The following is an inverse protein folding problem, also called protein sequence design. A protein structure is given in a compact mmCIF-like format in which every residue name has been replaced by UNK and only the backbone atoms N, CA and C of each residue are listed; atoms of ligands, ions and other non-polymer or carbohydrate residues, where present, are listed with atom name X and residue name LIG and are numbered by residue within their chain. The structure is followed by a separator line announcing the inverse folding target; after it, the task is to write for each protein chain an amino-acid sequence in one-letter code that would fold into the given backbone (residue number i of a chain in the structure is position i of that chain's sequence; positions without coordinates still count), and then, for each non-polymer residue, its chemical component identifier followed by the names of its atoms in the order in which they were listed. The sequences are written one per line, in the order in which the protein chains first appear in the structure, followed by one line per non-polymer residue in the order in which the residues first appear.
data_IF_556755669133
#
_entry.id   IF_556755669133
#
_cell.length_a   1.000
_cell.length_b   1.000
_cell.length_c   1.000
_cell.angle_alpha   90.00
_cell.angle_beta   90.00
_cell.angle_gamma   90.00
#
_symmetry.space_group_name_H-M   'P 1'
#
loop_
_entity.id
_entity.type
_entity.pdbx_description
1 polymer ?
#
# COMPACT_ATOMS: atom_id res chain seq x y z
N UNK A 1 -14.79 30.57 -11.37
CA UNK A 1 -15.50 29.63 -10.05
C UNK A 1 -14.74 28.01 -9.99
N UNK A 2 -14.58 27.38 -10.54
CA UNK A 2 -13.48 26.22 -10.79
C UNK A 2 -12.04 26.70 -10.34
N UNK A 3 -11.46 27.51 -11.04
CA UNK A 3 -9.65 27.79 -10.88
C UNK A 3 -9.64 28.71 -9.42
N UNK A 4 -10.76 29.10 -8.73
CA UNK A 4 -10.32 30.15 -7.35
C UNK A 4 -10.64 28.54 -6.22
N UNK A 5 -11.16 27.21 -6.57
CA UNK A 5 -11.50 26.60 -5.22
C UNK A 5 -9.28 25.97 -5.03
N UNK A 6 -9.51 25.76 -3.69
CA UNK A 6 -8.12 25.70 -2.56
C UNK A 6 -8.65 23.77 -2.39
N UNK A 7 -8.00 23.19 -2.54
CA UNK A 7 -7.91 21.89 -2.01
C UNK A 7 -8.58 21.40 -0.35
N UNK A 8 -7.82 22.79 0.38
CA UNK A 8 -7.78 22.36 1.82
C UNK A 8 -8.59 23.50 2.19
N UNK A 9 -9.33 24.59 1.39
CA UNK A 9 -10.05 25.76 1.90
C UNK A 9 -11.43 25.77 1.59
N UNK A 10 -11.98 25.11 3.31
CA UNK A 10 -13.54 25.29 3.23
C UNK A 10 -14.35 26.09 2.63
N UNK A 11 -13.83 27.36 2.53
CA UNK A 11 -14.63 28.19 2.59
C UNK A 11 -14.97 28.53 0.91
N UNK A 12 -13.80 28.33 0.23
CA UNK A 12 -14.02 28.18 -1.05
C UNK A 12 -14.76 27.22 -1.93
N UNK A 13 -15.18 25.84 -1.52
CA UNK A 13 -15.84 24.93 -1.53
C UNK A 13 -17.54 25.45 -1.56
N UNK A 14 -17.81 25.97 0.05
CA UNK A 14 -18.79 26.59 0.05
C UNK A 14 -19.54 27.57 -0.93
N UNK A 15 -18.57 28.97 -1.30
CA UNK A 15 -19.17 29.41 -2.50
C UNK A 15 -19.05 28.94 -3.42
N UNK A 16 -18.34 27.64 -4.18
CA UNK A 16 -18.82 27.08 -5.10
C UNK A 16 -19.78 26.44 -4.96
N UNK A 17 -19.93 25.56 -4.55
CA UNK A 17 -21.39 24.70 -3.67
C UNK A 17 -22.69 25.81 -4.18
N UNK A 18 -22.80 26.91 -3.54
CA UNK A 18 -23.97 28.11 -3.49
C UNK A 18 -23.83 28.51 -5.01
N UNK A 19 -22.91 28.53 -5.82
CA UNK A 19 -23.24 29.01 -7.11
C UNK A 19 -23.38 27.66 -7.84
N UNK A 20 -23.21 26.60 -7.72
CA UNK A 20 -23.70 25.18 -8.35
C UNK A 20 -25.19 25.31 -8.34
N UNK A 21 -25.37 25.20 -6.94
CA UNK A 21 -27.12 24.96 -6.70
C UNK A 21 -27.87 26.14 -7.35
N UNK A 22 -26.92 27.77 -7.77
CA UNK A 22 -27.58 28.60 -8.13
C UNK A 22 -27.90 28.64 -9.84
N UNK A 23 -26.88 27.31 -10.11
CA UNK A 23 -27.21 26.90 -11.92
C UNK A 23 -27.82 25.68 -11.99
N UNK A 24 -28.55 25.32 -11.05
CA UNK A 24 -29.65 24.24 -10.51
C UNK A 24 -28.87 22.52 -10.66
N UNK A 25 -27.38 22.46 -10.50
CA UNK A 25 -26.48 21.78 -10.30
C UNK A 25 -26.78 20.64 -9.35
N UNK A 26 -27.38 19.44 -9.06
CA UNK A 26 -27.26 18.74 -7.70
C UNK A 26 -25.68 19.10 -7.08
N UNK A 27 -24.64 18.66 -7.82
CA UNK A 27 -23.70 18.66 -6.94
C UNK A 27 -23.22 19.79 -5.47
N UNK A 28 -23.91 20.98 -6.23
CA UNK A 28 -23.81 22.04 -5.05
C UNK A 28 -24.28 21.24 -4.16
N UNK A 29 -25.52 20.74 -3.65
CA UNK A 29 -26.65 19.97 -2.50
C UNK A 29 -25.35 19.25 -2.16
N UNK A 30 -24.75 18.75 -2.77
CA UNK A 30 -23.79 17.13 -2.43
C UNK A 30 -22.90 17.47 -1.69
N UNK A 31 -21.97 18.68 -2.23
CA UNK A 31 -20.57 19.80 -1.33
C UNK A 31 -21.12 20.13 -0.20
N UNK A 32 -22.54 20.96 -0.16
CA UNK A 32 -23.11 21.60 1.31
C UNK A 32 -23.02 20.35 2.31
N UNK A 33 -23.86 19.42 1.66
CA UNK A 33 -24.24 17.99 2.63
C UNK A 33 -22.64 17.17 2.95
N UNK A 34 -21.78 17.29 2.09
CA UNK A 34 -20.22 17.01 2.82
C UNK A 34 -19.32 17.65 3.53
N UNK A 35 -19.54 19.13 3.35
CA UNK A 35 -19.03 20.06 4.41
C UNK A 35 -19.74 20.01 5.64
N UNK A 36 -21.19 19.77 5.85
CA UNK A 36 -21.77 19.16 7.05
C UNK A 36 -21.18 17.96 7.69
N UNK A 37 -21.51 17.43 6.77
CA UNK A 37 -20.96 15.75 7.45
C UNK A 37 -19.74 15.81 8.28
N UNK A 38 -18.75 16.67 7.31
CA UNK A 38 -17.09 16.75 8.00
C UNK A 38 -17.23 17.42 9.58
N UNK A 39 -18.35 18.58 9.86
CA UNK A 39 -18.66 19.24 11.42
C UNK A 39 -19.38 18.29 11.91
N UNK A 40 -20.03 17.14 11.21
CA UNK A 40 -20.65 16.19 12.40
C UNK A 40 -21.13 15.04 12.02
N UNK A 41 -20.00 14.05 11.67
CA UNK A 41 -19.51 12.65 10.97
C UNK A 41 -20.93 11.85 11.76
N UNK A 42 -21.15 11.83 13.06
CA UNK A 42 -22.26 10.84 13.42
C UNK A 42 -23.85 11.18 13.21
N UNK A 43 -24.24 12.09 12.81
CA UNK A 43 -25.21 12.35 11.65
C UNK A 43 -25.73 11.58 10.74
N UNK A 44 -26.21 10.96 10.45
CA UNK A 44 -26.88 9.59 9.57
C UNK A 44 -27.80 9.98 8.58
N UNK A 45 -28.56 11.21 9.09
CA UNK A 45 -29.61 12.21 7.89
C UNK A 45 -28.60 12.52 6.57
N UNK A 46 -27.30 13.15 7.41
CA UNK A 46 -26.59 13.82 5.96
C UNK A 46 -26.20 12.54 5.28
N UNK A 47 -25.54 11.41 5.91
CA UNK A 47 -25.13 10.78 5.12
C UNK A 47 -25.76 9.67 4.44
N UNK A 48 -27.23 9.45 4.83
CA UNK A 48 -28.37 9.00 3.89
C UNK A 48 -28.43 9.98 2.82
N UNK A 49 -28.19 11.25 3.18
CA UNK A 49 -28.85 12.38 1.63
C UNK A 49 -27.20 12.22 0.73
N UNK A 50 -26.46 12.02 1.43
CA UNK A 50 -25.09 12.04 0.28
C UNK A 50 -24.79 10.62 -0.38
N UNK A 51 -25.47 9.94 -0.25
CA UNK A 51 -26.01 8.27 -0.66
C UNK A 51 -26.99 8.67 -1.53
N UNK A 52 -28.08 9.43 -1.48
CA UNK A 52 -29.11 9.59 -2.06
C UNK A 52 -28.75 10.31 -3.18
N UNK A 53 -27.81 11.23 -2.89
CA UNK A 53 -27.31 12.39 -4.10
C UNK A 53 -26.20 11.45 -5.17
N UNK A 54 -25.51 11.21 -4.59
CA UNK A 54 -24.84 10.29 -4.95
C UNK A 54 -25.23 8.88 -6.37
N UNK A 55 -26.02 8.20 -5.60
CA UNK A 55 -26.90 7.01 -6.52
C UNK A 55 -27.52 7.54 -8.07
N UNK A 56 -28.52 8.80 -7.43
CA UNK A 56 -29.52 9.57 -8.23
C UNK A 56 -28.44 10.46 -9.39
N UNK A 57 -27.29 10.88 -9.46
CA UNK A 57 -26.69 11.65 -10.21
C UNK A 57 -25.18 11.27 -10.62
N UNK A 58 -24.31 10.39 -9.98
CA UNK A 58 -23.32 9.99 -10.55
C UNK A 58 -22.82 9.86 -11.89
N UNK A 59 -23.89 8.34 -12.11
CA UNK A 59 -23.64 8.71 -14.18
C UNK A 59 -24.12 9.95 -14.41
N UNK A 60 -24.20 10.56 -14.00
CA UNK A 60 -24.70 11.88 -14.92
C UNK A 60 -23.33 12.69 -14.94
N UNK A 61 -22.95 12.77 -13.87
CA UNK A 61 -21.44 13.78 -13.68
C UNK A 61 -20.28 13.23 -14.06
N UNK A 62 -20.25 11.51 -14.50
CA UNK A 62 -19.12 11.09 -14.29
C UNK A 62 -19.36 9.76 -15.09
N UNK A 63 -19.77 9.90 -16.31
CA UNK A 63 -20.38 8.64 -17.54
C UNK A 63 -19.25 7.61 -17.75
N UNK A 64 -18.21 8.49 -17.58
CA UNK A 64 -16.53 7.55 -17.89
C UNK A 64 -16.84 5.97 -17.55
N UNK A 65 -17.42 6.38 -16.19
CA UNK A 65 -17.19 5.22 -15.29
C UNK A 65 -18.11 3.97 -15.77
N UNK A 66 -19.38 4.03 -16.49
CA UNK A 66 -20.10 3.13 -17.35
C UNK A 66 -19.26 2.59 -18.26
N UNK A 67 -18.45 3.07 -18.47
CA UNK A 67 -18.02 1.94 -20.33
C UNK A 67 -17.10 0.63 -19.50
N UNK A 68 -16.50 -0.06 -20.52
CA UNK A 68 -16.24 -1.20 -20.55
C UNK A 68 -14.91 -1.22 -20.57
N UNK A 69 -13.80 -0.13 -20.16
CA UNK A 69 -12.31 0.11 -20.21
C UNK A 69 -11.92 -0.74 -19.41
N UNK A 70 -12.59 -1.50 -18.25
CA UNK A 70 -11.94 -2.07 -17.22
C UNK A 70 -12.84 -3.54 -16.99
N UNK A 71 -11.73 -4.57 -16.53
CA UNK A 71 -12.65 -5.79 -16.60
C UNK A 71 -13.45 -5.63 -15.17
N UNK A 72 -13.20 -5.31 -14.56
CA UNK A 72 -14.74 -4.15 -13.00
C UNK A 72 -14.50 -3.18 -13.07
N UNK A 73 -16.12 -2.42 -12.68
CA UNK A 73 -16.47 -1.56 -12.72
C UNK A 73 -15.29 -0.44 -11.55
N UNK A 74 -14.67 0.73 -12.30
CA UNK A 74 -13.98 1.52 -11.26
C UNK A 74 -14.89 2.01 -10.02
N UNK A 75 -14.30 2.27 -9.07
CA UNK A 75 -14.95 2.80 -7.85
C UNK A 75 -14.65 3.88 -7.53
N UNK A 76 -15.39 5.16 -7.44
CA UNK A 76 -15.00 6.60 -6.72
C UNK A 76 -15.53 6.67 -5.81
N UNK A 77 -14.80 7.11 -5.00
CA UNK A 77 -15.21 7.91 -3.25
C UNK A 77 -15.05 9.31 -3.54
N UNK A 78 -16.07 10.29 -3.46
CA UNK A 78 -16.82 11.84 -3.52
C UNK A 78 -16.35 12.26 -2.36
N UNK A 79 -15.35 13.44 -2.76
CA UNK A 79 -15.16 14.46 -1.32
C UNK A 79 -15.36 16.11 -2.10
N UNK A 80 -16.15 16.57 -0.97
CA UNK A 80 -17.04 17.75 -1.58
C UNK A 80 -17.01 18.12 -3.24
N UNK A 81 -17.33 17.45 -3.50
CA UNK A 81 -18.33 17.80 -4.88
C UNK A 81 -17.24 16.86 -5.78
N UNK A 82 -16.03 16.18 -5.50
CA UNK A 82 -15.12 15.70 -7.00
C UNK A 82 -14.87 14.43 -6.24
N UNK A 83 -13.89 13.76 -7.43
CA UNK A 83 -12.97 12.39 -7.21
C UNK A 83 -11.85 12.57 -5.40
N UNK A 84 -12.32 12.33 -4.77
CA UNK A 84 -10.94 12.04 -3.58
C UNK A 84 -10.39 11.05 -3.42
N UNK A 85 -10.96 9.95 -3.71
CA UNK A 85 -10.37 8.36 -4.40
C UNK A 85 -10.56 7.88 -5.66
N UNK A 86 -10.56 7.00 -6.21
CA UNK A 86 -10.06 6.50 -7.72
C UNK A 86 -9.93 5.03 -7.46
N UNK A 87 -10.50 4.00 -7.45
CA UNK A 87 -10.18 2.63 -7.59
C UNK A 87 -10.36 2.63 -8.60
N UNK A 88 -9.39 1.69 -9.84
CA UNK A 88 -9.59 1.84 -11.10
C UNK A 88 -8.78 0.43 -11.38
N UNK A 89 -10.11 -0.68 -11.84
CA UNK A 89 -9.76 -1.76 -12.13
C UNK A 89 -8.79 -2.24 -13.43
N UNK A 90 -8.02 -3.44 -13.65
CA UNK A 90 -7.58 -3.77 -14.71
C UNK A 90 -7.99 -4.10 -16.04
N UNK A 91 -7.71 -3.90 -17.04
CA UNK A 91 -8.43 -4.93 -18.34
C UNK A 91 -7.48 -5.33 -18.99
N UNK A 92 -7.80 -6.75 -19.04
CA UNK A 92 -7.02 -7.71 -19.45
C UNK A 92 -6.30 -7.48 -21.17
N UNK A 93 -7.60 -6.65 -21.75
CA UNK A 93 -7.19 -5.97 -23.04
C UNK A 93 -6.87 -5.06 -23.16
N UNK A 94 -6.21 -4.57 -22.14
CA UNK A 94 -5.30 -3.28 -22.34
C UNK A 94 -6.31 -2.11 -21.94
N UNK A 95 -7.62 -1.98 -22.10
CA UNK A 95 -8.61 -0.86 -22.20
C UNK A 95 -8.26 0.41 -20.37
N UNK A 96 -7.98 -0.34 -20.08
CA UNK A 96 -7.35 0.32 -18.38
C UNK A 96 -6.66 1.61 -18.54
N UNK A 97 -5.49 1.71 -19.22
CA UNK A 97 -5.20 2.85 -20.05
C UNK A 97 -5.56 3.99 -20.37
N UNK A 98 -6.97 3.87 -21.31
CA UNK A 98 -7.40 4.76 -21.75
C UNK A 98 -8.79 4.99 -20.50
N UNK A 99 -9.22 4.39 -19.94
CA UNK A 99 -9.92 4.45 -18.90
C UNK A 99 -9.76 5.55 -17.81
N UNK A 100 -8.43 5.23 -17.54
CA UNK A 100 -7.44 6.33 -16.43
C UNK A 100 -7.60 7.63 -17.29
N UNK A 101 -6.94 7.50 -18.72
CA UNK A 101 -6.90 8.80 -19.14
C UNK A 101 -8.30 9.71 -19.27
N UNK A 102 -9.03 9.25 -19.67
CA UNK A 102 -10.60 9.47 -19.57
C UNK A 102 -10.97 10.39 -17.87
N UNK A 103 -10.77 9.44 -17.05
CA UNK A 103 -11.32 9.93 -15.80
C UNK A 103 -10.23 10.96 -15.33
N UNK A 104 -9.30 11.13 -15.52
CA UNK A 104 -7.82 11.90 -15.50
C UNK A 104 -8.09 13.54 -16.21
N UNK A 105 -8.86 13.12 -17.36
CA UNK A 105 -9.59 14.40 -18.44
C UNK A 105 -10.69 15.03 -17.59
N UNK A 106 -11.74 14.30 -16.73
CA UNK A 106 -12.24 14.95 -15.80
C UNK A 106 -12.27 15.87 -15.28
N UNK A 107 -12.91 17.86 -14.96
CA UNK A 107 -12.55 17.95 -14.07
C UNK A 107 -13.31 17.79 -12.67
N UNK A 108 -13.46 16.83 -12.41
CA UNK A 108 -14.11 16.06 -11.03
C UNK A 108 -12.49 14.95 -10.66
N UNK A 109 -11.82 14.99 -11.54
CA UNK A 109 -10.56 13.96 -10.70
C UNK A 109 -9.10 14.87 -10.23
N UNK A 110 -9.77 16.46 -10.31
CA UNK A 110 -8.74 17.71 -9.98
C UNK A 110 -7.89 17.39 -9.02
N UNK A 111 -8.67 16.90 -7.92
CA UNK A 111 -8.53 17.07 -6.50
C UNK A 111 -8.49 15.85 -5.89
N UNK A 112 -8.04 14.92 -6.89
CA UNK A 112 -7.61 12.91 -5.86
C UNK A 112 -6.51 13.70 -5.23
N UNK A 113 -7.45 12.93 -3.67
CA UNK A 113 -6.11 12.30 -3.08
C UNK A 113 -5.35 10.80 -2.86
N UNK A 114 -6.36 9.99 -3.32
CA UNK A 114 -5.88 8.56 -3.44
C UNK A 114 -6.44 7.54 -4.55
N UNK A 115 -4.95 7.50 -4.91
CA UNK A 115 -5.11 6.54 -7.10
C UNK A 115 -4.85 4.82 -6.28
N UNK A 116 -5.62 4.21 -6.74
CA UNK A 116 -5.80 2.77 -7.07
C UNK A 116 -5.50 1.95 -8.33
N UNK A 117 -4.67 1.39 -8.59
CA UNK A 117 -4.55 0.79 -9.85
C UNK A 117 -4.61 -0.78 -9.56
N UNK A 118 -5.94 -1.79 -9.81
CA UNK A 118 -5.45 -2.83 -10.01
C UNK A 118 -5.04 -3.32 -11.16
N UNK A 119 -3.58 -4.54 -11.10
CA UNK A 119 -3.23 -5.09 -11.81
C UNK A 119 -3.98 -6.21 -12.48
N UNK A 120 -3.92 -6.37 -14.00
CA UNK A 120 -4.53 -7.57 -14.39
C UNK A 120 -4.11 -9.07 -14.41
N UNK A 121 -4.48 -9.97 -14.13
CA UNK A 121 -4.10 -11.14 -14.19
C UNK A 121 -3.23 -11.14 -15.58
N UNK A 122 -1.90 -11.46 -15.34
CA UNK A 122 -0.73 -12.25 -16.30
C UNK A 122 -0.94 -13.72 -16.05
N UNK A 123 -1.33 -14.31 -17.33
CA UNK A 123 -1.09 -16.13 -17.59
C UNK A 123 0.23 -16.28 -17.72
N UNK A 124 1.07 -16.72 -17.03
CA UNK A 124 2.74 -17.66 -17.24
C UNK A 124 3.39 -16.23 -17.61
N UNK A 125 3.52 -15.31 -17.19
CA UNK A 125 4.44 -13.89 -17.20
C UNK A 125 4.75 -13.15 -18.78
N UNK A 126 3.68 -13.60 -19.10
CA UNK A 126 2.92 -13.18 -20.71
C UNK A 126 1.53 -12.53 -20.13
N UNK A 127 1.43 -11.02 -20.15
CA UNK A 127 0.22 -10.40 -20.13
C UNK A 127 0.65 -9.15 -20.42
N UNK A 128 -0.74 -8.25 -21.58
CA UNK A 128 -0.70 -7.29 -21.93
C UNK A 128 -0.80 -6.41 -20.35
N UNK A 129 0.30 -5.66 -20.05
CA UNK A 129 -0.04 -4.07 -19.40
C UNK A 129 1.32 -4.04 -18.26
N UNK A 130 2.13 -4.48 -17.96
CA UNK A 130 2.98 -4.26 -16.96
C UNK A 130 3.58 -2.74 -17.30
N UNK A 131 3.84 -2.01 -18.20
CA UNK A 131 3.96 -0.93 -18.57
C UNK A 131 2.82 0.07 -19.05
N UNK A 132 1.78 -0.94 -19.23
CA UNK A 132 0.31 0.34 -20.07
C UNK A 132 -0.06 1.11 -18.55
N UNK A 133 0.15 0.85 -17.63
CA UNK A 133 -0.28 2.05 -16.27
C UNK A 133 0.84 2.92 -15.98
N UNK A 134 1.96 2.58 -16.37
CA UNK A 134 2.91 3.66 -15.99
C UNK A 134 2.91 4.67 -17.45
N UNK A 135 3.01 4.06 -18.38
CA UNK A 135 2.50 4.75 -19.85
C UNK A 135 1.47 6.05 -19.94
N UNK A 136 0.37 5.18 -19.34
CA UNK A 136 -0.53 6.09 -18.99
C UNK A 136 -0.77 7.00 -17.96
N UNK A 137 -0.14 6.67 -17.07
CA UNK A 137 0.47 7.65 -15.46
C UNK A 137 1.41 8.86 -16.37
N UNK A 138 2.36 8.86 -17.67
CA UNK A 138 2.93 9.60 -17.98
C UNK A 138 2.19 10.59 -18.89
N UNK A 139 1.27 9.84 -19.65
CA UNK A 139 0.36 10.94 -20.35
C UNK A 139 -0.39 11.62 -19.82
N UNK A 140 -0.97 10.66 -18.71
CA UNK A 140 -2.10 11.62 -17.74
C UNK A 140 -1.64 11.88 -16.49
N UNK A 141 -1.03 12.86 -16.25
CA UNK A 141 -0.15 12.73 -14.78
C UNK A 141 -1.23 12.99 -14.03
N UNK A 142 -1.13 12.24 -12.66
CA UNK A 142 -2.07 12.32 -12.05
C UNK A 142 -1.84 13.93 -11.24
N UNK A 143 -3.43 14.44 -10.35
CA UNK A 143 -2.91 15.88 -9.67
C UNK A 143 -2.35 15.98 -8.29
N UNK A 144 -1.26 17.24 -8.36
CA UNK A 144 -0.88 17.54 -7.16
C UNK A 144 -1.24 17.04 -6.29
N UNK A 145 -2.25 17.12 -5.57
CA UNK A 145 -2.94 16.42 -4.45
C UNK A 145 -3.08 15.53 -3.92
N UNK A 146 -2.17 14.60 -4.73
CA UNK A 146 -2.31 12.57 -4.53
C UNK A 146 -1.63 12.58 -3.39
N UNK A 147 -1.87 11.86 -2.63
CA UNK A 147 -1.45 11.29 -1.13
C UNK A 147 -1.31 10.38 -1.09
N UNK A 148 -2.01 9.10 -1.38
CA UNK A 148 -1.65 7.55 -1.46
C UNK A 148 -2.19 7.02 -3.48
N UNK A 149 -0.93 6.31 -3.39
CA UNK A 149 -0.70 5.57 -4.67
C UNK A 149 -0.32 4.41 -4.14
N UNK A 150 -1.81 3.56 -4.84
CA UNK A 150 -1.65 2.05 -4.67
C UNK A 150 -1.68 1.30 -6.14
N UNK A 151 -0.69 0.25 -6.31
CA UNK A 151 -0.73 -0.59 -7.12
C UNK A 151 -1.07 -1.91 -6.16
N UNK A 152 -2.18 -2.67 -6.74
CA UNK A 152 -2.85 -3.95 -6.22
C UNK A 152 -3.03 -4.95 -7.17
N UNK A 153 -3.47 -6.56 -6.74
CA UNK A 153 -4.02 -7.09 -7.56
C UNK A 153 -5.29 -6.98 -7.12
N UNK A 154 -5.91 -6.42 -6.43
CA UNK A 154 -7.26 -6.36 -6.06
C UNK A 154 -8.13 -7.57 -5.42
N UNK A 155 -9.47 -8.05 -6.42
CA UNK A 155 -9.29 -9.24 -6.18
C UNK A 155 -8.58 -10.28 -7.19
N UNK A 156 -7.83 -10.39 -7.39
CA UNK A 156 -6.84 -11.43 -8.46
C UNK A 156 -6.41 -12.35 -7.22
N UNK A 157 -5.82 -13.50 -7.54
CA UNK A 157 -4.83 -13.66 -6.63
C UNK A 157 -3.61 -13.55 -7.25
N UNK A 158 -2.50 -12.29 -5.87
CA UNK A 158 -1.20 -11.58 -5.89
C UNK A 158 -0.26 -12.93 -7.20
N UNK A 159 0.09 -13.96 -6.81
CA UNK A 159 0.46 -14.75 -7.83
C UNK A 159 0.80 -14.55 -9.32
N UNK A 160 -0.64 -14.14 -9.50
CA UNK A 160 -0.78 -13.71 -11.30
C UNK A 160 -0.65 -12.29 -11.52
N UNK A 161 -0.56 -11.37 -10.75
CA UNK A 161 0.20 -10.18 -10.95
C UNK A 161 1.46 -9.82 -11.20
N UNK A 162 1.74 -9.55 -12.80
CA UNK A 162 2.91 -8.80 -12.70
C UNK A 162 2.78 -7.51 -12.44
N UNK A 163 3.95 -6.76 -12.56
CA UNK A 163 3.86 -5.01 -12.87
C UNK A 163 5.61 -4.73 -12.98
N UNK A 164 5.81 -4.28 -14.56
CA UNK A 164 7.09 -3.94 -14.90
C UNK A 164 7.69 -2.73 -13.87
N UNK A 165 8.77 -1.66 -15.02
CA UNK A 165 9.67 -1.13 -13.57
C UNK A 165 8.92 0.26 -13.49
N UNK A 166 8.42 0.46 -12.31
CA UNK A 166 7.79 2.02 -11.81
C UNK A 166 8.76 2.86 -11.56
N UNK A 167 9.98 2.79 -12.62
CA UNK A 167 11.21 3.76 -11.97
C UNK A 167 10.55 4.97 -12.64
N UNK A 168 10.11 5.41 -13.55
CA UNK A 168 9.62 6.04 -14.38
C UNK A 168 8.78 7.20 -14.03
N UNK A 169 7.73 6.54 -13.05
CA UNK A 169 6.39 7.28 -12.51
C UNK A 169 7.03 8.06 -11.30
N UNK A 170 7.83 7.76 -10.63
CA UNK A 170 8.75 8.35 -9.49
C UNK A 170 8.75 10.12 -9.26
N UNK A 171 8.91 10.59 -10.52
CA UNK A 171 8.65 11.73 -10.49
C UNK A 171 7.24 12.72 -10.65
N UNK A 172 6.13 11.61 -11.14
CA UNK A 172 4.64 12.18 -10.79
C UNK A 172 4.50 11.63 -9.46
N UNK A 173 5.06 11.54 -8.52
CA UNK A 173 4.82 10.63 -7.44
C UNK A 173 5.27 11.52 -6.13
N UNK A 174 5.96 12.73 -6.43
CA UNK A 174 6.71 13.65 -5.55
C UNK A 174 6.11 13.82 -4.48
N UNK A 175 4.70 13.95 -4.34
CA UNK A 175 3.89 14.62 -3.39
C UNK A 175 2.79 12.92 -2.67
N UNK A 176 3.53 12.17 -2.54
CA UNK A 176 2.58 10.72 -2.19
C UNK A 176 3.49 10.27 -0.81
N UNK A 177 2.94 10.43 0.11
CA UNK A 177 2.96 10.09 1.72
C UNK A 177 3.04 8.85 1.81
N UNK A 178 1.85 7.66 0.92
CA UNK A 178 1.99 6.39 0.95
C UNK A 178 2.00 5.65 -0.05
N UNK A 179 2.85 4.44 -0.15
CA UNK A 179 2.78 4.20 -1.46
C UNK A 179 2.44 2.28 -1.08
N UNK A 180 1.46 1.78 -1.82
CA UNK A 180 1.39 0.14 -1.59
C UNK A 180 1.52 -0.32 -3.07
N UNK A 181 2.61 -1.39 -3.21
CA UNK A 181 2.46 -2.26 -4.04
C UNK A 181 2.54 -3.89 -3.43
N UNK A 182 1.30 -3.92 -3.90
CA UNK A 182 0.32 -5.66 -3.74
C UNK A 182 0.16 -6.21 -4.57
N UNK A 183 1.59 -6.52 -5.41
CA UNK A 183 1.49 -7.74 -6.73
C UNK A 183 2.23 -8.67 -6.72
N UNK A 184 2.23 -9.94 -7.75
CA UNK A 184 2.74 -10.74 -7.54
C UNK A 184 4.77 -10.59 -7.83
N UNK A 185 4.90 -9.80 -8.32
CA UNK A 185 6.16 -9.03 -8.88
C UNK A 185 6.45 -7.72 -9.21
N UNK A 186 7.17 -6.86 -8.93
CA UNK A 186 7.36 -5.45 -9.18
C UNK A 186 9.10 -4.78 -9.47
N UNK A 187 9.54 -4.47 -10.78
CA UNK A 187 10.44 -3.78 -10.53
C UNK A 187 10.58 -2.16 -9.51
N UNK A 188 11.51 -1.86 -9.04
CA UNK A 188 10.98 -0.69 -8.07
C UNK A 188 12.43 0.65 -9.12
N UNK A 189 13.21 -0.32 -9.50
CA UNK A 189 14.30 0.80 -10.11
C UNK A 189 15.14 1.74 -8.93
N UNK A 190 15.15 3.08 -9.59
CA UNK A 190 15.87 3.53 -8.30
C UNK A 190 14.89 4.83 -7.64
N UNK A 191 14.79 4.16 -6.84
CA UNK A 191 13.57 4.82 -5.57
C UNK A 191 13.48 6.63 -5.50
N UNK A 192 12.70 7.09 -5.85
CA UNK A 192 12.75 8.74 -5.72
C UNK A 192 11.53 8.97 -5.13
N UNK A 193 11.28 8.60 -3.45
CA UNK A 193 9.29 9.06 -3.28
C UNK A 193 10.10 10.17 -1.79
N UNK A 194 10.38 12.04 -2.45
CA UNK A 194 10.92 12.49 -1.08
C UNK A 194 9.71 12.59 0.22
N UNK A 195 8.44 12.79 -0.25
CA UNK A 195 7.60 12.85 0.59
C UNK A 195 6.83 12.03 1.45
N UNK A 196 7.20 10.34 0.76
CA UNK A 196 7.03 9.24 1.59
C UNK A 196 7.28 8.90 3.06
N UNK A 197 6.06 8.60 3.85
CA UNK A 197 5.99 8.24 4.73
C UNK A 197 5.55 6.86 5.17
N UNK A 198 4.82 5.81 4.49
CA UNK A 198 4.40 4.48 4.41
C UNK A 198 4.99 3.93 3.03
N UNK A 199 5.75 2.86 3.24
CA UNK A 199 5.51 2.22 2.29
C UNK A 199 5.53 0.88 1.95
N UNK A 200 4.96 0.43 1.49
CA UNK A 200 4.27 -1.46 1.66
C UNK A 200 4.49 -2.52 0.36
N UNK A 201 5.20 -2.76 0.51
CA UNK A 201 5.49 -3.71 -0.45
C UNK A 201 5.32 -5.59 -0.51
N UNK A 202 3.96 -5.79 -1.11
CA UNK A 202 3.50 -7.26 -0.40
C UNK A 202 3.94 -8.22 -1.97
N UNK A 203 4.61 -9.26 -1.72
CA UNK A 203 4.72 -10.13 -2.82
C UNK A 203 4.36 -11.44 -2.46
N UNK A 204 4.04 -11.71 -3.75
CA UNK A 204 3.55 -13.89 -3.26
C UNK A 204 5.33 -14.35 -3.46
N UNK A 205 6.07 -13.75 -4.16
CA UNK A 205 7.69 -14.03 -4.58
C UNK A 205 8.50 -12.80 -4.94
N UNK A 206 9.00 -12.23 -3.74
CA UNK A 206 9.57 -11.18 -3.89
C UNK A 206 11.33 -11.40 -4.17
N UNK A 207 11.75 -10.80 -4.94
CA UNK A 207 13.06 -10.67 -5.86
C UNK A 207 14.07 -10.21 -4.60
N UNK A 208 15.31 -10.54 -4.63
CA UNK A 208 16.05 -9.64 -3.95
C UNK A 208 16.56 -8.12 -4.33
N UNK A 209 16.15 -7.94 -5.41
CA UNK A 209 16.62 -6.70 -6.22
C UNK A 209 15.89 -5.38 -5.55
N UNK A 210 14.58 -6.13 -5.14
CA UNK A 210 13.57 -5.18 -4.04
C UNK A 210 13.99 -4.34 -3.07
N UNK A 211 14.42 -4.83 -1.88
CA UNK A 211 14.86 -4.89 -0.46
C UNK A 211 16.14 -3.94 -0.52
N UNK A 212 17.21 -4.28 -2.29
CA UNK A 212 18.04 -3.37 -2.27
C UNK A 212 17.77 -2.11 -3.02
N UNK A 213 16.72 -1.95 -4.04
CA UNK A 213 16.68 -0.76 -4.03
C UNK A 213 16.17 0.21 -3.06
N UNK A 214 15.16 -0.06 -1.92
CA UNK A 214 14.98 0.41 -0.78
C UNK A 214 15.96 0.70 0.09
N UNK A 215 16.94 0.23 -0.04
CA UNK A 215 18.32 0.40 0.70
C UNK A 215 19.07 1.73 -0.15
N UNK A 216 18.77 1.50 -1.27
CA UNK A 216 19.41 2.26 -2.10
C UNK A 216 19.04 3.72 -1.80
N UNK A 217 17.81 4.07 -1.51
CA UNK A 217 17.15 5.01 -1.43
C UNK A 217 17.13 5.96 -0.05
N UNK A 218 16.70 6.76 -0.05
CA UNK A 218 16.83 8.12 0.56
C UNK A 218 15.73 8.29 1.26
N UNK A 219 15.12 7.89 2.49
CA UNK A 219 13.66 8.11 2.75
C UNK A 219 14.02 8.67 4.27
N UNK A 220 13.72 10.29 4.07
CA UNK A 220 13.92 11.44 4.95
C UNK A 220 12.51 11.55 5.97
N UNK A 221 11.82 11.06 5.54
CA UNK A 221 10.02 10.92 6.49
C UNK A 221 9.57 9.42 6.23
N UNK A 222 10.42 8.90 6.07
CA UNK A 222 9.72 7.33 5.93
C UNK A 222 9.41 6.73 7.32
N UNK A 223 8.30 6.88 8.35
CA UNK A 223 7.80 6.42 9.32
C UNK A 223 7.33 4.84 9.61
N UNK A 224 7.06 4.34 8.15
CA UNK A 224 6.69 2.49 8.14
C UNK A 224 7.14 1.82 6.83
N UNK A 225 7.92 0.77 6.73
CA UNK A 225 7.88 0.29 6.12
C UNK A 225 7.64 -1.54 6.18
N UNK A 226 6.74 -1.97 5.81
CA UNK A 226 6.00 -3.11 5.65
C UNK A 226 6.67 -4.18 4.20
N UNK A 227 7.18 -4.60 4.12
CA UNK A 227 7.67 -6.15 3.34
C UNK A 227 7.25 -7.22 3.62
N UNK A 228 6.22 -8.26 2.52
CA UNK A 228 6.30 -9.49 2.32
C UNK A 228 6.79 -10.02 1.50
N UNK A 229 7.34 -11.22 1.70
CA UNK A 229 8.24 -11.47 0.65
C UNK A 229 7.81 -12.97 0.16
N UNK A 230 6.96 -13.42 0.21
CA UNK A 230 6.41 -14.74 -0.10
C UNK A 230 7.34 -16.10 -0.37
N UNK A 231 7.12 -17.07 -1.12
CA UNK A 231 7.76 -17.55 -1.37
C UNK A 231 8.63 -18.45 -2.59
N UNK A 232 9.72 -19.24 -2.56
CA UNK A 232 9.70 -19.41 -3.91
C UNK A 232 9.34 -20.52 -4.98
N UNK A 233 8.27 -20.76 -4.67
CA UNK A 233 7.15 -21.56 -5.83
C UNK A 233 6.26 -20.36 -6.16
N UNK A 234 6.18 -19.16 -6.23
CA UNK A 234 5.87 -17.98 -6.61
C UNK A 234 7.40 -16.63 -7.15
N UNK A 235 8.17 -17.64 -7.12
CA UNK A 235 9.65 -17.18 -7.60
C UNK A 235 10.24 -15.71 -6.70
N UNK A 236 9.81 -15.85 -5.66
CA UNK A 236 10.89 -15.37 -4.47
C UNK A 236 12.33 -15.93 -4.53
N UNK A 237 13.26 -14.89 -4.91
CA UNK A 237 14.83 -15.22 -4.82
C UNK A 237 15.48 -14.55 -3.81
N UNK A 238 14.64 -13.37 -2.95
CA UNK A 238 15.32 -12.85 -1.91
C UNK A 238 16.07 -13.41 -1.24
N UNK A 239 17.02 -12.89 -0.11
CA UNK A 239 17.93 -13.91 0.79
C UNK A 239 17.93 -13.20 1.56
N UNK A 240 18.53 -13.02 2.76
CA UNK A 240 18.52 -12.77 4.55
C UNK A 240 19.71 -11.44 3.57
N UNK A 241 20.78 -12.09 3.06
CA UNK A 241 21.72 -10.91 2.85
C UNK A 241 21.58 -9.68 1.62
N UNK A 242 20.08 -9.70 0.94
CA UNK A 242 19.70 -8.23 0.47
C UNK A 242 19.14 -7.51 1.47
N UNK A 243 18.81 -7.94 2.76
CA UNK A 243 18.37 -6.91 3.50
C UNK A 243 19.31 -6.81 4.69
N UNK A 244 20.92 -7.02 4.16
CA UNK A 244 22.09 -6.39 4.94
C UNK A 244 22.00 -5.17 4.75
N UNK A 245 22.11 -4.25 3.32
CA UNK A 245 22.16 -3.11 3.08
C UNK A 245 20.70 -1.87 4.41
N UNK A 246 19.89 -2.73 3.82
CA UNK A 246 18.62 -2.26 4.68
C UNK A 246 18.80 -1.90 6.15
N UNK A 247 19.01 -3.02 6.57
CA UNK A 247 19.28 -3.35 8.53
C UNK A 247 20.41 -1.99 8.37
N UNK A 248 21.39 -2.33 8.06
CA UNK A 248 22.96 -1.70 8.60
C UNK A 248 22.71 -0.01 8.71
N UNK A 249 21.82 0.55 7.73
CA UNK A 249 22.17 1.76 6.94
C UNK A 249 21.12 2.57 8.27
N UNK A 250 20.96 2.85 9.15
CA UNK A 250 20.09 4.00 10.00
C UNK A 250 19.89 5.26 9.10
N UNK A 251 20.71 5.73 8.77
CA UNK A 251 20.96 7.20 8.29
C UNK A 251 19.97 7.43 6.84
N UNK A 252 19.98 6.33 6.53
CA UNK A 252 19.13 6.31 5.43
C UNK A 252 17.34 6.48 5.68
N UNK A 253 17.25 6.02 7.33
CA UNK A 253 15.66 6.12 7.35
C UNK A 253 15.73 6.43 8.84
N UNK A 254 15.48 7.98 9.22
CA UNK A 254 16.29 8.52 10.21
C UNK A 254 14.65 9.14 10.75
N UNK A 255 13.54 8.47 10.49
CA UNK A 255 12.55 8.35 10.76
C UNK A 255 11.43 7.32 11.32
N UNK A 256 12.41 6.36 10.88
CA UNK A 256 11.85 5.12 10.43
C UNK A 256 11.13 4.24 11.82
N UNK A 257 9.84 4.07 12.47
CA UNK A 257 9.47 3.36 13.58
C UNK A 257 9.05 2.27 13.78
N UNK A 258 8.49 1.69 11.81
CA UNK A 258 7.73 0.66 12.24
C UNK A 258 8.52 0.01 10.86
N UNK A 259 9.06 -1.46 11.47
CA UNK A 259 9.31 -1.80 10.36
C UNK A 259 8.50 -3.45 10.39
N UNK A 260 8.03 -4.10 8.98
CA UNK A 260 7.33 -5.20 9.23
C UNK A 260 8.22 -6.03 8.25
N UNK A 261 8.74 -7.27 8.23
CA UNK A 261 9.44 -8.54 7.73
C UNK A 261 8.98 -9.83 7.52
N UNK A 262 7.55 -9.46 7.26
CA UNK A 262 6.47 -10.92 6.94
C UNK A 262 7.04 -12.03 6.28
N UNK A 263 6.29 -13.18 6.29
CA UNK A 263 6.18 -13.80 4.90
C UNK A 263 7.22 -14.17 4.48
N UNK A 264 8.59 -14.82 5.30
CA UNK A 264 10.00 -15.04 4.66
C UNK A 264 10.40 -16.52 5.24
N UNK A 265 11.11 -17.01 3.70
CA UNK A 265 11.18 -18.03 4.59
C UNK A 265 13.21 -18.60 4.64
N UNK A 266 13.42 -17.88 5.02
CA UNK A 266 14.52 -17.22 5.66
C UNK A 266 14.57 -16.45 7.05
N UNK A 267 13.40 -17.05 8.00
CA UNK A 267 12.55 -16.55 9.01
C UNK A 267 14.04 -16.80 10.20
N UNK A 268 14.56 -17.68 10.57
CA UNK A 268 16.16 -17.73 11.81
C UNK A 268 16.97 -17.22 10.95
N UNK A 269 17.42 -16.77 10.09
CA UNK A 269 18.48 -16.50 9.61
C UNK A 269 18.35 -14.62 9.55
N UNK A 270 17.37 -14.13 9.36
CA UNK A 270 16.66 -12.84 9.69
C UNK A 270 16.29 -12.78 10.74
N UNK A 271 16.06 -13.47 12.14
CA UNK A 271 15.94 -13.11 13.21
C UNK A 271 17.57 -13.09 14.00
N UNK A 272 18.55 -13.91 13.27
CA UNK A 272 20.32 -13.75 13.86
C UNK A 272 20.69 -12.11 13.00
N UNK A 273 20.51 -11.57 11.94
CA UNK A 273 20.83 -10.24 11.42
C UNK A 273 20.12 -8.83 12.15
N UNK A 274 18.77 -9.33 12.71
CA UNK A 274 18.01 -8.30 13.51
C UNK A 274 18.95 -8.04 14.91
N UNK A 275 19.09 -8.82 15.45
CA UNK A 275 19.52 -8.90 16.72
C UNK A 275 20.87 -7.92 16.39
N UNK A 276 21.98 -7.45 15.46
CA UNK A 276 22.91 -7.08 15.30
C UNK A 276 22.82 -5.85 14.24
N UNK A 277 21.16 -5.52 14.03
CA UNK A 277 21.05 -3.93 13.25
C UNK A 277 20.96 -2.92 13.98
N UNK A 278 21.70 -2.21 13.74
CA UNK A 278 21.59 -0.33 13.85
C UNK A 278 20.27 0.22 13.91
N UNK A 279 19.59 -0.45 12.83
CA UNK A 279 17.72 0.20 12.85
C UNK A 279 17.01 -0.09 13.83
N UNK A 280 17.23 -1.47 14.70
CA UNK A 280 16.42 -1.93 15.76
C UNK A 280 16.05 -1.15 17.04
N UNK A 281 17.24 -0.52 17.63
CA UNK A 281 17.17 0.57 18.28
C UNK A 281 16.09 1.71 18.51
N UNK A 282 15.85 2.29 16.79
CA UNK A 282 15.12 3.30 17.09
C UNK A 282 13.41 2.82 16.71
N UNK A 283 13.14 1.09 16.32
CA UNK A 283 12.12 1.20 16.32
C UNK A 283 11.24 1.18 17.23
N UNK A 284 9.85 1.15 17.15
CA UNK A 284 8.73 1.08 18.18
C UNK A 284 8.12 0.38 17.77
N UNK A 285 7.81 -0.48 16.80
CA UNK A 285 7.07 -1.55 16.30
C UNK A 285 7.92 -3.07 15.35
N UNK A 286 7.67 -3.84 15.73
CA UNK A 286 8.54 -4.56 14.60
C UNK A 286 7.68 -5.85 14.37
N UNK A 287 7.59 -6.47 12.95
CA UNK A 287 6.44 -7.52 12.65
C UNK A 287 7.08 -8.29 11.47
N UNK A 288 7.36 -9.34 12.57
CA UNK A 288 8.11 -10.58 11.76
C UNK A 288 6.95 -11.83 11.71
N UNK A 289 5.92 -11.32 11.07
CA UNK A 289 5.02 -12.22 11.55
C UNK A 289 4.69 -13.57 10.09
N UNK A 290 4.23 -14.47 10.58
CA UNK A 290 3.88 -14.96 8.43
C UNK A 290 5.55 -15.93 8.17
N UNK A 291 6.59 -15.91 9.05
CA UNK A 291 7.65 -16.58 8.49
C UNK A 291 8.13 -17.81 8.86
N UNK A 292 9.14 -18.22 8.20
CA UNK A 292 9.68 -19.81 8.88
C UNK A 292 10.40 -19.45 10.14
N UNK A 293 10.05 -18.79 11.15
CA UNK A 293 10.81 -18.25 12.02
C UNK A 293 10.53 -19.70 12.97
N UNK A 294 11.47 -20.51 14.12
CA UNK A 294 11.31 -21.51 15.33
C UNK A 294 12.35 -21.25 15.85
N UNK A 295 12.80 -22.78 16.32
CA UNK A 295 14.07 -22.77 17.77
C UNK A 295 15.39 -21.95 17.49
N UNK A 296 15.47 -21.87 15.93
CA UNK A 296 17.18 -21.24 15.92
C UNK A 296 16.48 -19.60 15.75
N UNK A 297 15.22 -18.80 15.41
CA UNK A 297 15.29 -17.94 15.47
C UNK A 297 14.96 -17.47 17.17
N UNK A 298 14.23 -18.37 17.96
CA UNK A 298 13.90 -18.68 19.27
C UNK A 298 14.94 -17.83 20.13
N UNK A 299 16.39 -18.94 19.67
CA UNK A 299 17.27 -18.90 20.29
C UNK A 299 17.70 -17.33 20.42
N UNK A 300 18.08 -16.79 19.37
CA UNK A 300 18.75 -15.96 18.67
C UNK A 300 18.03 -14.53 19.54
N UNK A 301 16.50 -14.22 19.43
CA UNK A 301 16.16 -13.70 20.12
C UNK A 301 16.11 -13.46 21.78
N UNK A 302 16.14 -14.59 22.51
CA UNK A 302 16.23 -14.75 23.78
C UNK A 302 17.23 -14.66 24.28
N UNK A 303 19.01 -15.01 23.46
CA UNK A 303 19.93 -14.50 24.01
C UNK A 303 19.97 -12.77 24.06
N UNK A 304 18.88 -11.86 23.51
CA UNK A 304 19.09 -10.52 23.14
C UNK A 304 18.12 -10.02 23.70
N UNK A 305 17.40 -10.45 24.99
CA UNK A 305 16.23 -9.42 24.96
C UNK A 305 16.37 -7.88 25.52
N UNK A 306 17.29 -7.50 26.27
CA UNK A 306 17.73 -5.99 26.00
C UNK A 306 17.36 -5.31 24.74
N UNK A 307 17.81 -5.67 24.05
CA UNK A 307 18.23 -5.28 22.34
C UNK A 307 15.97 -4.99 21.32
N UNK A 308 15.20 -5.51 22.58
CA UNK A 308 14.03 -5.56 21.58
C UNK A 308 13.15 -5.13 23.40
N UNK A 309 13.72 -4.83 24.19
CA UNK A 309 13.25 -4.32 25.08
C UNK A 309 11.98 -3.11 25.45
N UNK A 310 12.57 -2.45 24.08
CA UNK A 310 12.44 -1.26 24.17
C UNK A 310 11.08 -0.89 22.95
N UNK A 311 10.59 -1.94 22.47
CA UNK A 311 9.54 -2.06 21.69
C UNK A 311 8.29 -1.56 21.93
N UNK A 312 7.50 -1.07 21.34
CA UNK A 312 5.99 -0.99 22.03
C UNK A 312 5.59 -2.38 21.75
N UNK A 313 5.84 -3.11 20.32
CA UNK A 313 4.78 -4.12 19.70
C UNK A 313 5.92 -5.10 19.35
N UNK A 314 6.01 -6.53 19.34
CA UNK A 314 6.29 -6.87 18.30
C UNK A 314 5.32 -8.13 18.09
N UNK A 315 5.23 -8.43 16.45
CA UNK A 315 4.90 -9.27 16.06
C UNK A 315 5.47 -10.76 15.92
N UNK A 316 5.29 -11.62 16.36
CA UNK A 316 5.42 -13.31 15.77
C UNK A 316 4.29 -14.15 15.76
N UNK A 317 3.46 -13.54 15.21
CA UNK A 317 2.16 -14.35 14.85
C UNK A 317 2.53 -15.17 13.75
N UNK A 318 1.60 -16.67 13.42
CA UNK A 318 1.76 -17.17 12.15
C UNK A 318 3.84 -17.74 11.83
N UNK A 319 4.09 -17.89 13.26
CA UNK A 319 5.17 -18.82 12.77
C UNK A 319 5.49 -20.26 13.03
N UNK A 320 6.75 -20.82 13.46
CA UNK A 320 6.64 -22.01 13.89
C UNK A 320 7.47 -22.45 15.47
N UNK A 321 7.20 -21.30 16.38
CA UNK A 321 7.40 -21.72 17.96
C UNK A 321 6.42 -22.26 18.82
N UNK A 322 7.69 -23.28 19.52
CA UNK A 322 6.69 -24.40 20.25
C UNK A 322 6.37 -23.29 21.56
N UNK A 323 4.85 -23.92 21.97
CA UNK A 323 4.43 -23.48 23.06
C UNK A 323 5.21 -22.91 24.19
N UNK A 324 6.53 -23.58 24.49
CA UNK A 324 7.54 -23.57 25.71
C UNK A 324 8.35 -21.96 24.97
N UNK A 325 8.89 -21.81 23.86
CA UNK A 325 8.95 -21.00 23.01
C UNK A 325 8.14 -19.76 23.02
N UNK A 326 7.43 -19.48 22.78
CA UNK A 326 6.13 -18.55 22.55
C UNK A 326 5.98 -18.23 24.26
N UNK A 327 5.93 -18.74 25.22
CA UNK A 327 5.30 -18.10 26.61
C UNK A 327 7.30 -17.16 27.02
N UNK A 328 8.33 -17.69 26.56
CA UNK A 328 9.34 -17.43 26.88
C UNK A 328 9.77 -15.72 26.04
N UNK A 329 9.43 -16.31 24.89
CA UNK A 329 9.12 -14.97 23.50
C UNK A 329 8.30 -13.77 24.15
N UNK A 330 6.95 -14.14 25.28
CA UNK A 330 6.12 -12.79 24.99
C UNK A 330 6.74 -12.00 26.04
N UNK A 331 8.00 -12.16 26.92
CA UNK A 331 8.68 -11.54 27.60
C UNK A 331 9.77 -10.35 27.02
N UNK A 332 9.77 -10.36 26.25
CA UNK A 332 10.64 -10.36 24.88
C UNK A 332 10.59 -8.27 25.19
N UNK A 333 9.16 -7.74 25.27
CA UNK A 333 8.81 -6.56 25.14
C UNK A 333 7.52 -6.71 25.85
N UNK A 334 6.75 -5.20 26.05
CA UNK A 334 5.59 -4.96 26.67
C UNK A 334 4.58 -5.67 25.92
N UNK A 335 4.49 -5.61 24.58
CA UNK A 335 3.20 -6.23 23.94
C UNK A 335 3.94 -7.30 23.02
N UNK A 336 3.93 -9.06 22.73
CA UNK A 336 4.22 -9.46 22.12
C UNK A 336 3.22 -10.42 21.79
N UNK A 337 2.98 -10.86 20.25
CA UNK A 337 1.77 -11.56 19.63
C UNK A 337 3.10 -12.56 18.97
N UNK A 338 2.36 -13.69 19.59
CA UNK A 338 2.90 -15.07 19.31
C UNK A 338 1.84 -16.28 19.15
N UNK A 339 0.92 -15.60 18.56
CA UNK A 339 -0.77 -16.32 18.40
C UNK A 339 -0.54 -17.07 17.30
N UNK A 340 -1.68 -17.91 16.95
CA UNK A 340 -1.34 -18.82 15.71
C UNK A 340 -0.33 -19.87 14.66
N UNK A 341 0.77 -20.44 15.81
CA UNK A 341 1.44 -21.16 15.58
C UNK A 341 1.09 -22.16 13.98
N UNK A 342 1.82 -22.28 13.30
CA UNK A 342 1.96 -23.26 12.71
C UNK A 342 2.83 -24.30 12.96
N UNK A 343 2.43 -25.46 12.75
CA UNK A 343 3.02 -27.09 12.58
C UNK A 343 4.26 -27.19 11.48
N UNK A 344 5.45 -27.54 11.55
CA UNK A 344 6.24 -28.34 10.40
C UNK A 344 5.08 -29.69 9.91
N UNK A 345 5.28 -29.69 8.86
CA UNK A 345 5.06 -30.86 8.09
C UNK A 345 5.34 -31.49 7.62
N UNK A 346 5.46 -32.45 7.97
CA UNK A 346 6.32 -33.85 7.52
C UNK A 346 6.68 -33.94 6.03
N UNK A 347 7.95 -33.77 5.57
CA UNK A 347 8.94 -33.99 4.13
C UNK A 347 8.76 -32.35 3.98
N UNK A 348 8.05 -31.09 4.25
CA UNK A 348 7.69 -30.23 3.42
C UNK A 348 8.77 -29.12 4.43
N UNK A 349 8.89 -29.39 5.96
CA UNK A 349 9.70 -28.52 6.92
C UNK A 349 8.63 -27.49 7.14
N UNK A 350 9.05 -25.76 7.38
CA UNK A 350 8.35 -24.96 7.82
C UNK A 350 8.54 -24.14 6.51
N UNK A 351 6.88 -23.49 6.21
CA UNK A 351 6.82 -22.66 4.53
C UNK A 351 6.01 -21.65 5.40
N UNK A 352 6.09 -20.49 4.02
CA UNK A 352 5.50 -19.58 4.13
C UNK A 352 4.48 -19.66 3.05
N UNK A 353 2.93 -18.88 3.77
CA UNK A 353 1.74 -19.42 2.74
C UNK A 353 1.39 -18.27 1.98
N UNK A 354 1.65 -18.66 0.44
CA UNK A 354 1.84 -17.70 -0.80
C UNK A 354 0.78 -17.12 -1.48
N UNK A 355 -0.32 -17.88 -0.50
CA UNK A 355 -1.90 -17.64 -1.55
C UNK A 355 -2.73 -16.65 -1.11
N UNK A 356 -2.49 -15.60 -0.48
CA UNK A 356 -3.25 -14.58 -0.53
C UNK A 356 -2.83 -13.15 -0.31
#
# INVERSE_FOLDING_TARGET
MLEALEDDSRATYEVYADWLVAQGDPRGELIHVQLAREAAPENRELATRERELIEAHEKSWLPELEHDWFDRKPRVTWRRGFIGRAELGASYQGASAQGYAEVARSPLARFIRELEFHTPYSRHGDGPDDDMIVDALLASPPPPTLRVFALTCGDNQRAWSHLGNIERVYPLLTTVEHLVVDTGRVELGAVALPACHTLRVINSGMRGHVPRSIAAASWQHLEQLDLFFGNADYGADCIVGDLAPLLADHGRFPALKQLGLGGCEFGDDLARLLVDSPLLPQLATLDLSGSTMGTGAAEALLAHPDRFAHLQSLDLTANFFSLAEARLLEKLCPSVLVGQQNEEIPDWGRYVDGAE
#
